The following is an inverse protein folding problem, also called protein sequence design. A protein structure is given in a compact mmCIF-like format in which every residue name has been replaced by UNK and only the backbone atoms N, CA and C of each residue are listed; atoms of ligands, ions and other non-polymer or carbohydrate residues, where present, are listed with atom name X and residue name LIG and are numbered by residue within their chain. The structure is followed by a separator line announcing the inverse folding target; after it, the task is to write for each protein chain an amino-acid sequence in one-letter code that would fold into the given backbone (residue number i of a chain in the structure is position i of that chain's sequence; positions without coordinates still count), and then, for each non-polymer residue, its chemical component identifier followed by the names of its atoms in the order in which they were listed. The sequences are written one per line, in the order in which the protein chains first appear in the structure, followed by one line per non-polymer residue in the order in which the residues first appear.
data_IF_216526614081
#
_entry.id   IF_216526614081
#
_cell.length_a   1.000
_cell.length_b   1.000
_cell.length_c   1.000
_cell.angle_alpha   90.00
_cell.angle_beta   90.00
_cell.angle_gamma   90.00
#
_symmetry.space_group_name_H-M   'P 1'
#
loop_
_entity.id
_entity.type
_entity.pdbx_description
1 polymer ?
#
# COMPACT_ATOMS: atom_id res chain seq x y z
N UNK A 1 1.18 -16.27 -4.76
CA UNK A 1 2.45 -15.72 -4.14
C UNK A 1 2.40 -16.07 -3.08
N UNK A 2 1.47 -15.99 -1.71
CA UNK A 2 1.90 -16.70 -0.45
C UNK A 2 2.58 -17.97 -0.31
N UNK A 3 1.83 -18.97 -1.37
CA UNK A 3 2.63 -20.33 -1.53
C UNK A 3 4.01 -20.46 -2.36
N UNK A 4 4.89 -19.61 -2.90
CA UNK A 4 5.69 -19.41 -3.54
C UNK A 4 7.00 -19.51 -2.31
N UNK A 5 7.11 -18.94 -1.39
CA UNK A 5 8.30 -18.76 -0.56
C UNK A 5 8.23 -20.38 -0.20
N UNK A 6 7.16 -20.67 1.33
CA UNK A 6 7.04 -21.89 1.09
C UNK A 6 6.75 -23.02 0.61
N UNK A 7 6.67 -23.19 -0.93
CA UNK A 7 6.96 -24.26 -1.83
C UNK A 7 8.56 -24.17 -2.07
N UNK A 8 9.21 -22.71 -2.07
CA UNK A 8 10.66 -22.84 -2.59
C UNK A 8 11.57 -23.30 -1.35
N UNK A 9 11.04 -23.02 -0.24
CA UNK A 9 12.00 -24.28 1.13
C UNK A 9 11.93 -24.98 1.07
N UNK A 10 11.26 -26.02 0.31
CA UNK A 10 11.39 -27.82 0.24
C UNK A 10 11.42 -28.16 -1.27
N UNK A 11 11.39 -27.18 -2.28
CA UNK A 11 11.28 -27.81 -3.44
C UNK A 11 13.19 -27.47 -3.89
N UNK A 12 13.84 -28.65 -4.61
CA UNK A 12 15.34 -28.39 -4.62
C UNK A 12 15.41 -27.27 -5.62
N UNK A 13 14.15 -26.98 -7.65
CA UNK A 13 13.69 -25.98 -8.18
C UNK A 13 12.42 -25.49 -8.27
N UNK A 14 12.35 -23.97 -7.96
CA UNK A 14 10.86 -23.74 -8.67
C UNK A 14 11.08 -23.26 -9.73
N UNK A 15 9.97 -23.69 -10.60
CA UNK A 15 9.60 -22.48 -11.28
C UNK A 15 8.39 -21.14 -11.45
N UNK A 16 8.29 -20.76 -11.51
CA UNK A 16 7.22 -19.30 -11.50
C UNK A 16 6.59 -18.70 -12.80
N UNK A 17 6.04 -19.67 -13.17
CA UNK A 17 5.14 -18.86 -14.84
C UNK A 17 4.22 -18.03 -14.70
N UNK A 18 4.39 -16.66 -15.24
CA UNK A 18 3.64 -15.78 -14.93
C UNK A 18 3.50 -15.10 -16.27
N UNK A 19 2.34 -15.18 -17.14
CA UNK A 19 1.88 -14.25 -18.09
C UNK A 19 1.92 -12.56 -18.37
N UNK A 20 1.60 -12.21 -17.41
CA UNK A 20 2.18 -10.98 -17.50
C UNK A 20 2.48 -10.88 -15.36
N UNK A 21 3.57 -10.46 -15.38
CA UNK A 21 3.73 -10.29 -13.99
C UNK A 21 3.43 -8.95 -13.33
N UNK A 22 2.90 -9.08 -12.04
CA UNK A 22 2.45 -7.96 -11.15
C UNK A 22 3.64 -7.00 -10.45
N UNK A 23 3.50 -6.04 -10.33
CA UNK A 23 4.32 -5.25 -9.51
C UNK A 23 4.10 -5.77 -8.17
N UNK A 24 5.34 -5.88 -7.07
CA UNK A 24 5.01 -5.90 -5.84
C UNK A 24 5.44 -4.93 -4.77
N UNK A 25 5.04 -4.41 -3.79
CA UNK A 25 5.41 -3.61 -3.14
C UNK A 25 6.01 -3.68 -1.74
N UNK A 26 6.70 -4.40 -0.66
CA UNK A 26 7.04 -4.09 0.44
C UNK A 26 6.11 -3.92 1.52
N UNK A 27 5.74 -5.07 1.56
CA UNK A 27 4.11 -4.95 2.98
C UNK A 27 5.00 -4.23 4.32
N UNK A 28 5.80 -4.38 4.38
CA UNK A 28 6.83 -3.82 5.60
C UNK A 28 5.99 -4.26 7.41
N UNK A 29 5.79 -5.85 7.06
CA UNK A 29 4.69 -6.13 8.24
C UNK A 29 5.95 -6.02 9.41
N UNK A 30 5.49 -5.83 10.38
CA UNK A 30 6.46 -5.41 11.57
C UNK A 30 5.16 -5.76 13.05
N UNK A 31 5.80 -6.17 14.12
CA UNK A 31 4.86 -6.31 15.07
C UNK A 31 4.18 -5.10 15.68
N UNK A 32 3.00 -5.17 16.19
CA UNK A 32 2.04 -3.79 16.80
C UNK A 32 2.67 -3.27 17.97
N UNK A 33 2.36 -2.28 18.32
CA UNK A 33 3.15 -1.47 19.41
C UNK A 33 1.94 -2.29 20.63
N UNK A 34 2.75 -2.13 21.43
CA UNK A 34 2.20 -2.76 22.92
C UNK A 34 0.87 -2.28 23.43
N UNK A 35 0.59 -1.07 23.40
CA UNK A 35 -0.62 -0.57 23.26
C UNK A 35 -1.25 0.10 22.38
N UNK A 36 -1.19 -1.11 21.13
CA UNK A 36 -2.24 -0.76 20.18
C UNK A 36 -3.44 -1.29 20.16
N UNK A 37 -3.12 -2.18 20.97
CA UNK A 37 -4.76 -2.98 20.84
C UNK A 37 -5.36 -2.15 21.94
N UNK A 38 -4.91 -1.52 22.81
CA UNK A 38 -5.79 -0.88 23.63
C UNK A 38 -6.34 0.34 23.07
N UNK A 39 -5.50 1.16 22.46
CA UNK A 39 -6.11 2.44 22.08
C UNK A 39 -7.05 2.50 20.90
N UNK A 40 -6.64 1.09 20.00
CA UNK A 40 -7.52 0.90 18.93
C UNK A 40 -8.82 -0.08 19.83
N UNK A 41 -9.24 0.17 20.37
CA UNK A 41 -10.58 -0.54 21.32
C UNK A 41 -11.27 0.79 21.80
N UNK A 42 -10.00 1.36 22.62
CA UNK A 42 -11.07 3.05 22.53
C UNK A 42 -11.53 3.95 21.66
N UNK A 43 -10.96 3.60 20.71
CA UNK A 43 -11.36 4.50 19.13
C UNK A 43 -12.29 3.82 17.90
N UNK A 44 -12.79 2.38 18.43
CA UNK A 44 -13.31 1.55 17.87
C UNK A 44 -14.20 2.04 16.84
N UNK A 45 -15.15 2.71 17.59
CA UNK A 45 -16.33 3.68 17.18
C UNK A 45 -15.96 4.71 16.03
N UNK A 46 -14.96 5.36 16.17
CA UNK A 46 -14.30 6.24 15.69
C UNK A 46 -14.33 5.79 14.12
N UNK A 47 -13.33 5.03 14.08
CA UNK A 47 -12.33 4.10 13.33
C UNK A 47 -13.43 3.71 12.43
N UNK A 48 -14.64 2.59 12.77
CA UNK A 48 -15.67 2.44 12.49
C UNK A 48 -16.66 3.42 11.71
N UNK A 49 -16.57 4.62 11.87
CA UNK A 49 -17.55 5.91 11.29
C UNK A 49 -16.67 6.29 10.59
N UNK A 50 -15.28 6.36 10.59
CA UNK A 50 -14.54 7.04 9.27
C UNK A 50 -14.76 5.14 8.34
N UNK A 51 -14.33 4.27 8.46
CA UNK A 51 -14.34 3.33 7.25
C UNK A 51 -15.69 3.24 6.72
N UNK A 52 -16.71 3.37 7.52
CA UNK A 52 -18.32 3.60 6.69
C UNK A 52 -18.62 4.95 5.73
N UNK A 53 -18.30 5.65 5.73
CA UNK A 53 -17.88 7.17 5.41
C UNK A 53 -17.05 6.92 4.23
N UNK A 54 -15.83 6.42 4.48
CA UNK A 54 -14.88 6.45 3.48
C UNK A 54 -15.35 5.81 2.05
N UNK A 55 -14.86 5.89 0.84
CA UNK A 55 -15.40 5.79 -0.66
C UNK A 55 -15.19 4.25 -0.96
N UNK A 56 -13.91 3.44 0.02
CA UNK A 56 -13.56 2.13 -0.27
C UNK A 56 -13.39 1.38 0.91
N UNK A 57 -14.43 1.57 1.88
CA UNK A 57 -14.97 0.82 3.11
C UNK A 57 -13.47 0.83 4.14
N UNK A 58 -12.44 1.74 4.13
CA UNK A 58 -10.83 1.64 4.71
C UNK A 58 -10.69 2.77 5.47
N UNK A 59 -10.02 3.13 6.44
CA UNK A 59 -9.74 4.38 7.37
C UNK A 59 -8.94 5.40 6.66
N UNK A 60 -7.66 4.61 5.34
CA UNK A 60 -7.19 5.61 4.43
C UNK A 60 -7.63 6.37 3.53
N UNK A 61 -7.44 7.68 3.55
CA UNK A 61 -7.72 8.73 2.65
C UNK A 61 -6.28 8.90 1.45
N UNK A 62 -6.51 8.73 0.40
CA UNK A 62 -5.66 9.71 -0.60
C UNK A 62 -5.79 10.71 -0.50
N UNK A 63 -4.33 11.59 -0.56
CA UNK A 63 -3.88 12.99 -0.01
C UNK A 63 -5.07 13.29 -1.79
N UNK A 64 -5.69 14.32 -1.70
CA UNK A 64 -5.94 15.39 -3.05
C UNK A 64 -4.83 15.89 -3.62
N UNK A 65 -3.86 15.09 -3.77
CA UNK A 65 -3.02 15.38 -5.05
C UNK A 65 -2.69 14.45 -6.09
N UNK A 66 -2.02 15.42 -7.14
CA UNK A 66 -2.19 14.28 -8.26
C UNK A 66 -0.68 14.29 -8.66
N UNK A 67 -0.41 13.39 -9.61
CA UNK A 67 1.28 13.44 -9.59
C UNK A 67 1.28 14.21 -10.69
N UNK A 68 1.18 14.84 -12.31
CA UNK A 68 1.01 16.00 -12.78
C UNK A 68 1.46 17.00 -12.26
N UNK A 69 0.63 17.37 -10.99
CA UNK A 69 0.40 18.79 -10.45
C UNK A 69 1.60 18.91 -9.48
N UNK A 70 2.30 17.77 -9.16
CA UNK A 70 3.52 17.77 -8.42
C UNK A 70 5.01 17.80 -8.88
N UNK A 71 5.63 18.98 -8.46
CA UNK A 71 7.08 18.72 -8.87
C UNK A 71 8.02 17.35 -8.71
N UNK A 72 8.50 16.89 -9.42
CA UNK A 72 9.48 15.69 -9.67
C UNK A 72 9.90 15.65 -8.86
N UNK A 73 10.78 16.04 -8.13
CA UNK A 73 11.68 15.82 -7.13
C UNK A 73 10.93 15.92 -5.67
N UNK A 74 9.61 16.24 -5.36
CA UNK A 74 8.65 16.41 -4.33
C UNK A 74 7.88 14.70 -4.99
N UNK A 75 7.45 14.31 -6.09
CA UNK A 75 6.85 13.58 -6.15
C UNK A 75 8.01 11.85 -5.82
N UNK A 76 8.69 12.10 -6.41
CA UNK A 76 10.15 11.17 -5.45
C UNK A 76 10.12 11.07 -4.51
N UNK A 77 10.11 11.87 -3.81
CA UNK A 77 10.04 12.03 -2.20
C UNK A 77 9.00 11.31 -1.79
N UNK A 78 8.00 11.58 -2.02
CA UNK A 78 6.79 11.11 -1.27
C UNK A 78 6.28 9.73 -1.48
N UNK A 79 6.77 8.97 -3.22
CA UNK A 79 6.76 7.76 -3.62
C UNK A 79 8.06 6.97 -2.72
N UNK A 80 9.12 7.57 -2.32
CA UNK A 80 10.22 7.05 -1.63
C UNK A 80 9.89 6.77 -0.29
N UNK A 81 9.06 7.61 0.06
CA UNK A 81 8.39 7.56 1.80
C UNK A 81 7.09 6.90 1.86
N UNK A 82 6.40 6.51 0.71
CA UNK A 82 5.64 5.09 1.02
C UNK A 82 6.62 4.34 0.67
N UNK A 83 7.47 4.09 -0.27
CA UNK A 83 7.90 2.65 -0.46
C UNK A 83 8.43 2.30 0.89
N UNK A 84 9.46 2.79 1.54
CA UNK A 84 9.28 2.59 3.33
C UNK A 84 8.72 2.43 4.11
N UNK A 85 7.50 2.98 4.11
CA UNK A 85 5.88 2.74 4.49
C UNK A 85 5.94 0.93 4.20
N UNK A 86 5.62 1.32 3.17
CA UNK A 86 5.30 -0.66 2.21
C UNK A 86 3.58 -0.25 2.59
N UNK A 87 3.07 -1.55 2.00
CA UNK A 87 1.88 -1.73 2.08
C UNK A 87 0.87 -1.38 1.14
N UNK A 88 -0.38 -0.45 1.39
CA UNK A 88 -1.79 -0.34 0.47
C UNK A 88 -0.90 1.56 0.27
N UNK A 89 0.01 2.40 1.61
CA UNK A 89 0.75 3.58 0.78
C UNK A 89 1.08 3.95 -0.01
N UNK A 90 1.44 3.49 -0.88
CA UNK A 90 2.32 3.47 -2.07
C UNK A 90 1.25 3.60 -3.10
N UNK A 91 0.30 2.86 -3.18
CA UNK A 91 -1.08 3.15 -3.71
C UNK A 91 -1.76 4.50 -3.91
N UNK A 92 -1.54 5.00 -2.60
CA UNK A 92 -2.19 6.13 -2.00
C UNK A 92 -1.64 7.33 -2.07
N UNK A 93 -0.57 6.99 -2.40
CA UNK A 93 0.20 8.63 -2.29
C UNK A 93 -0.14 9.53 -3.23
N UNK A 94 -0.70 9.15 -4.27
CA UNK A 94 -1.86 10.42 -5.25
C UNK A 94 -2.99 9.93 -5.41
N UNK A 95 -4.24 10.24 -5.55
CA UNK A 95 -5.42 10.08 -6.35
C UNK A 95 -5.31 9.83 -7.46
N UNK A 96 -4.41 10.09 -8.65
CA UNK A 96 -4.67 9.84 -9.95
C UNK A 96 -4.26 8.79 -10.39
N UNK A 97 -3.12 8.06 -9.50
CA UNK A 97 -1.68 7.24 -9.65
C UNK A 97 -2.47 5.87 -10.55
N UNK A 98 -4.23 5.39 -10.48
CA UNK A 98 -4.80 4.50 -11.10
C UNK A 98 -5.55 4.75 -11.87
N UNK A 99 -5.68 5.96 -12.37
CA UNK A 99 -6.79 6.41 -13.03
C UNK A 99 -6.70 7.11 -14.38
N UNK A 100 -5.51 7.40 -14.12
CA UNK A 100 -4.46 8.31 -15.24
C UNK A 100 -3.64 7.50 -15.91
N UNK A 101 -3.44 7.17 -17.08
CA UNK A 101 -2.80 6.20 -17.76
C UNK A 101 -1.11 6.74 -17.41
N UNK A 102 -1.08 8.11 -17.90
CA UNK A 102 0.23 9.24 -17.85
C UNK A 102 1.05 9.31 -16.61
N UNK A 103 -0.20 9.42 -15.69
CA UNK A 103 0.23 9.67 -14.15
C UNK A 103 1.32 8.33 -13.50
N UNK A 104 -0.03 7.11 -14.15
CA UNK A 104 0.90 5.70 -13.50
C UNK A 104 2.04 5.71 -14.12
N UNK A 105 2.68 5.86 -15.18
CA UNK A 105 3.88 5.87 -16.20
C UNK A 105 4.87 6.93 -16.18
N UNK A 106 4.93 8.12 -15.21
CA UNK A 106 5.81 9.27 -14.87
C UNK A 106 6.34 8.83 -13.14
#
# INVERSE_FOLDING_TARGET
IQAIPEIARQAEKLYVLQRTPNYSVPARNRPLPSDFHSAFIDEIDAWRSKMLRSRHGHPWTAPDRQVRKTAPAKRQKIMEEAWQRGGLGFRESFDDVLLDEESNTS
#
